data_IF_774203278672
#
_entry.id   IF_774203278672
#
_cell.length_a   1.000
_cell.length_b   1.000
_cell.length_c   1.000
_cell.angle_alpha   90.00
_cell.angle_beta   90.00
_cell.angle_gamma   90.00
#
_symmetry.space_group_name_H-M   'P 1'
#
loop_
_entity.id
_entity.type
_entity.pdbx_description
1 polymer ?
#
# COMPACT_ATOMS: atom_id res chain seq x y z
N UNK A 1 -10.80 -13.61 -2.16
CA UNK A 1 -9.90 -13.60 -0.44
C UNK A 1 -10.77 -12.56 0.14
N UNK A 2 -11.33 -12.83 1.02
CA UNK A 2 -11.72 -11.78 2.13
C UNK A 2 -10.63 -11.53 3.55
N UNK A 3 -10.45 -10.14 3.30
CA UNK A 3 -9.48 -9.55 3.86
C UNK A 3 -9.78 -8.52 5.20
N UNK A 4 -9.46 -8.30 6.49
CA UNK A 4 -10.02 -7.14 7.17
C UNK A 4 -10.27 -5.93 6.34
N UNK A 5 -11.05 -4.69 6.08
CA UNK A 5 -11.39 -3.78 5.33
C UNK A 5 -11.55 -2.47 6.36
N UNK A 6 -10.67 -1.44 6.18
CA UNK A 6 -11.25 -0.01 6.67
C UNK A 6 -12.78 0.04 6.74
N UNK A 7 -13.57 -0.32 8.05
CA UNK A 7 -14.92 0.18 7.85
C UNK A 7 -15.30 1.15 8.86
N UNK A 8 -14.34 2.03 9.20
CA UNK A 8 -14.90 3.54 10.06
C UNK A 8 -15.34 3.07 11.35
N UNK A 9 -15.54 1.62 11.58
CA UNK A 9 -15.98 1.14 13.06
C UNK A 9 -15.11 0.55 14.36
N UNK A 10 -14.50 -0.93 13.61
CA UNK A 10 -13.85 -1.94 14.07
C UNK A 10 -12.26 -1.39 13.75
N UNK A 11 -12.13 -1.05 12.36
CA UNK A 11 -10.90 -0.46 12.13
C UNK A 11 -11.34 0.88 11.39
N UNK A 12 -11.00 1.86 12.30
CA UNK A 12 -11.57 3.08 12.30
C UNK A 12 -10.77 3.90 10.93
N UNK A 13 -9.43 3.53 10.65
CA UNK A 13 -8.80 4.08 9.81
C UNK A 13 -7.91 3.44 9.09
N UNK A 14 -7.08 4.28 7.79
CA UNK A 14 -5.83 2.95 7.67
C UNK A 14 -4.94 2.64 8.77
N UNK A 15 -4.27 1.61 8.79
CA UNK A 15 -3.78 1.36 10.22
C UNK A 15 -2.44 1.69 10.13
N UNK A 16 -1.87 2.09 9.15
CA UNK A 16 -0.34 3.16 9.34
C UNK A 16 -0.42 4.62 9.70
N UNK A 17 -1.59 5.25 8.92
CA UNK A 17 -2.11 6.30 9.08
C UNK A 17 -2.76 6.21 11.00
N UNK A 18 -3.28 5.66 11.62
CA UNK A 18 -3.54 4.97 12.86
C UNK A 18 -2.16 5.22 13.84
N UNK A 19 -1.22 4.39 13.05
CA UNK A 19 0.15 4.16 13.62
C UNK A 19 0.80 5.74 13.86
N UNK A 20 0.76 5.93 12.75
CA UNK A 20 1.45 7.45 12.70
C UNK A 20 1.01 8.94 13.21
N UNK A 21 -0.26 8.89 13.28
CA UNK A 21 -1.03 10.00 14.25
C UNK A 21 -1.47 9.58 15.48
N UNK A 22 -1.11 8.04 15.76
CA UNK A 22 -0.99 8.21 17.42
C UNK A 22 -0.34 8.53 18.61
N UNK A 23 1.58 8.76 17.80
CA UNK A 23 1.95 9.87 18.86
C UNK A 23 1.62 11.25 18.95
N UNK A 24 0.85 11.80 17.87
CA UNK A 24 0.93 13.02 17.73
C UNK A 24 -0.39 13.26 18.71
N UNK A 25 -1.38 12.46 19.68
CA UNK A 25 -2.32 12.85 20.57
C UNK A 25 -3.66 12.99 19.73
N UNK A 26 -3.72 12.70 18.71
CA UNK A 26 -5.08 13.27 18.02
C UNK A 26 -6.26 12.18 17.86
N UNK A 27 -5.58 10.61 18.48
CA UNK A 27 -6.65 9.89 19.09
C UNK A 27 -6.02 8.90 20.14
N UNK A 28 -7.20 8.73 20.74
CA UNK A 28 -6.82 8.16 22.24
C UNK A 28 -6.76 6.67 21.69
N UNK A 29 -5.91 6.04 21.75
CA UNK A 29 -6.07 4.62 21.74
C UNK A 29 -5.14 3.61 22.97
N UNK A 30 -5.99 2.81 23.08
CA UNK A 30 -5.72 2.57 24.96
C UNK A 30 -4.46 1.70 25.00
N UNK A 31 -3.77 2.22 25.35
CA UNK A 31 -2.67 1.60 26.27
C UNK A 31 -1.37 1.61 25.41
N UNK A 32 -0.43 1.56 25.93
CA UNK A 32 1.04 0.73 25.84
C UNK A 32 0.50 -0.70 25.81
N UNK A 33 0.65 -1.71 25.29
CA UNK A 33 0.95 -3.28 25.56
C UNK A 33 2.10 -3.50 25.28
N UNK A 34 2.89 -4.42 26.08
CA UNK A 34 3.74 -5.03 25.97
C UNK A 34 3.98 -5.61 24.97
N UNK A 35 4.72 -5.84 24.06
CA UNK A 35 4.83 -6.38 22.62
C UNK A 35 5.64 -7.10 22.14
N UNK A 36 5.89 -8.73 21.62
CA UNK A 36 6.75 -9.60 22.00
C UNK A 36 6.15 -9.96 20.36
N UNK A 37 7.27 -9.71 19.33
CA UNK A 37 7.25 -10.23 18.19
C UNK A 37 8.62 -11.18 17.50
N UNK A 38 8.02 -11.43 16.17
CA UNK A 38 9.61 -12.18 15.96
C UNK A 38 9.44 -12.66 13.77
N UNK A 39 10.28 -13.11 13.88
CA UNK A 39 10.49 -13.25 12.09
C UNK A 39 10.71 -15.25 12.09
N UNK A 40 10.70 -15.66 11.30
CA UNK A 40 11.32 -16.95 10.90
C UNK A 40 12.47 -16.52 10.02
N UNK A 41 13.93 -16.79 9.29
CA UNK A 41 14.27 -16.75 8.60
C UNK A 41 14.12 -16.92 6.92
N UNK A 42 13.20 -17.75 6.84
CA UNK A 42 12.61 -18.31 5.46
C UNK A 42 11.33 -18.09 5.24
N UNK A 43 10.63 -17.24 5.95
CA UNK A 43 9.04 -16.77 6.24
C UNK A 43 8.70 -16.89 5.23
N UNK A 44 9.35 -16.10 3.88
CA UNK A 44 8.66 -16.41 2.29
C UNK A 44 8.75 -17.23 1.43
N UNK A 45 9.45 -18.27 2.15
CA UNK A 45 8.66 -19.84 1.52
C UNK A 45 7.60 -19.98 1.09
N UNK A 46 6.78 -19.63 1.71
CA UNK A 46 5.33 -20.32 1.69
C UNK A 46 5.24 -20.18 -0.24
N UNK A 47 5.53 -19.27 -0.31
CA UNK A 47 5.13 -18.23 -1.98
C UNK A 47 5.60 -19.60 -3.09
N UNK A 48 6.66 -19.91 -3.25
CA UNK A 48 7.62 -21.01 -3.90
C UNK A 48 6.57 -21.85 -3.98
N UNK A 49 5.65 -22.19 -2.52
CA UNK A 49 4.84 -23.66 -2.46
C UNK A 49 3.50 -23.68 -2.94
N UNK A 50 2.93 -22.53 -2.95
CA UNK A 50 1.97 -21.97 -3.36
C UNK A 50 1.81 -22.02 -4.90
N UNK A 51 2.86 -21.52 -5.76
CA UNK A 51 3.35 -21.11 -7.10
C UNK A 51 3.31 -22.46 -8.17
N UNK A 52 2.76 -23.48 -7.90
CA UNK A 52 2.49 -24.88 -8.42
C UNK A 52 2.16 -25.12 -9.85
N UNK A 53 2.91 -25.27 -10.73
CA UNK A 53 2.50 -26.03 -12.12
C UNK A 53 1.00 -26.61 -11.95
N UNK A 54 0.43 -26.04 -13.05
CA UNK A 54 -1.27 -26.86 -12.92
C UNK A 54 -1.00 -28.44 -13.85
N UNK A 55 -0.20 -28.85 -13.53
CA UNK A 55 0.10 -30.40 -14.37
C UNK A 55 0.59 -31.42 -13.33
N UNK A 56 1.51 -30.74 -12.76
CA UNK A 56 1.81 -32.17 -11.45
C UNK A 56 2.37 -31.63 -10.56
N UNK A 57 1.71 -32.83 -9.70
CA UNK A 57 1.71 -32.15 -7.88
C UNK A 57 3.10 -32.03 -7.43
N UNK A 58 4.07 -32.38 -7.78
CA UNK A 58 5.29 -32.54 -7.49
C UNK A 58 6.53 -32.00 -8.32
N UNK A 59 6.13 -30.75 -9.49
CA UNK A 59 6.95 -29.85 -10.27
C UNK A 59 6.65 -28.25 -10.12
N UNK A 60 7.72 -27.92 -9.09
CA UNK A 60 7.84 -26.40 -8.68
C UNK A 60 8.21 -25.67 -9.70
N UNK A 61 7.64 -24.44 -9.59
CA UNK A 61 8.39 -23.51 -10.67
C UNK A 61 9.60 -23.35 -10.57
N UNK A 62 10.78 -23.36 -11.25
CA UNK A 62 11.88 -23.12 -11.24
C UNK A 62 11.77 -21.18 -11.06
N UNK A 63 12.54 -20.97 -10.06
CA UNK A 63 12.62 -19.63 -9.66
C UNK A 63 14.05 -19.07 -10.32
N UNK A 64 14.10 -18.69 -11.35
CA UNK A 64 14.93 -18.21 -12.28
C UNK A 64 15.19 -16.48 -12.19
N UNK A 65 15.57 -16.15 -13.14
CA UNK A 65 16.13 -14.74 -13.23
C UNK A 65 14.65 -14.01 -14.20
N UNK A 66 14.16 -15.06 -14.60
CA UNK A 66 12.76 -14.79 -15.48
C UNK A 66 11.38 -14.61 -15.15
N UNK A 67 11.56 -15.63 -14.20
CA UNK A 67 10.20 -15.93 -13.30
C UNK A 67 10.36 -14.70 -11.85
N UNK A 68 11.71 -14.41 -11.64
CA UNK A 68 11.82 -13.34 -10.94
C UNK A 68 11.08 -12.00 -11.16
N UNK A 69 11.22 -11.56 -12.39
CA UNK A 69 11.29 -9.98 -13.78
C UNK A 69 9.66 -10.21 -13.81
N UNK A 70 9.10 -11.87 -14.18
CA UNK A 70 7.57 -11.70 -14.11
C UNK A 70 6.94 -11.51 -12.84
N UNK A 71 7.54 -11.87 -11.39
CA UNK A 71 6.59 -11.47 -10.27
C UNK A 71 6.55 -10.17 -10.11
N UNK A 72 8.37 -9.42 -10.42
CA UNK A 72 8.26 -8.01 -10.22
C UNK A 72 6.92 -7.21 -10.91
N UNK A 73 7.56 -7.62 -11.70
CA UNK A 73 6.24 -6.76 -13.15
C UNK A 73 4.61 -7.16 -12.56
N UNK A 74 4.66 -7.72 -12.38
CA UNK A 74 3.10 -8.28 -10.92
C UNK A 74 2.71 -7.41 -10.29
N UNK A 75 3.81 -7.82 -9.49
CA UNK A 75 3.88 -6.81 -8.07
C UNK A 75 3.87 -5.57 -8.18
N UNK A 76 4.44 -4.76 -9.41
CA UNK A 76 4.30 -3.60 -9.98
C UNK A 76 2.87 -3.02 -10.38
N UNK A 77 2.58 -3.99 -10.89
CA UNK A 77 0.39 -3.56 -11.56
C UNK A 77 -0.42 -3.82 -9.94
N UNK A 78 -0.13 -4.89 -9.31
CA UNK A 78 -1.02 -5.20 -8.10
C UNK A 78 -0.97 -4.03 -7.18
N UNK A 79 0.31 -3.24 -6.92
CA UNK A 79 0.34 -2.35 -5.99
C UNK A 79 -0.30 -0.90 -6.59
N UNK A 80 -0.58 -0.50 -8.07
CA UNK A 80 -0.60 0.07 -8.75
C UNK A 80 0.25 1.73 -8.39
N UNK A 81 1.44 1.27 -8.88
CA UNK A 81 2.47 2.39 -8.79
C UNK A 81 1.86 3.41 -9.94
N UNK A 82 1.11 4.28 -10.09
CA UNK A 82 0.38 4.87 -11.15
C UNK A 82 1.80 5.81 -11.99
N UNK A 83 2.76 6.26 -11.04
CA UNK A 83 3.20 7.27 -11.70
C UNK A 83 5.30 6.46 -12.35
N UNK A 84 5.94 5.28 -11.98
CA UNK A 84 6.81 4.97 -12.01
C UNK A 84 6.92 3.33 -12.07
N UNK A 85 6.24 2.61 -12.78
CA UNK A 85 6.20 1.12 -12.52
C UNK A 85 7.74 0.75 -13.11
N UNK A 86 8.11 1.29 -14.19
CA UNK A 86 9.67 0.56 -14.77
C UNK A 86 10.59 0.79 -13.60
N UNK A 87 11.08 2.10 -12.97
CA UNK A 87 11.89 2.18 -12.03
C UNK A 87 11.06 1.44 -10.53
N UNK A 88 10.45 1.33 -10.29
CA UNK A 88 10.55 0.26 -9.46
C UNK A 88 10.59 -1.32 -9.64
N UNK A 89 10.36 -1.45 -10.98
CA UNK A 89 10.55 -2.94 -11.30
C UNK A 89 12.12 -3.30 -11.42
N UNK A 90 12.95 -2.01 -11.66
CA UNK A 90 13.91 -2.43 -12.07
C UNK A 90 14.61 -2.76 -10.89
N UNK A 91 14.32 -1.59 -9.64
CA UNK A 91 14.65 -1.34 -9.11
C UNK A 91 14.33 -2.77 -7.62
N UNK A 92 13.63 -3.46 -8.01
CA UNK A 92 13.48 -4.34 -7.33
C UNK A 92 13.76 -5.46 -7.86
N UNK A 93 14.10 -5.65 -9.30
CA UNK A 93 14.40 -6.83 -10.07
C UNK A 93 16.15 -6.35 -9.59
N UNK A 94 16.99 -5.17 -9.38
CA UNK A 94 18.73 -4.88 -9.22
C UNK A 94 19.11 -5.08 -8.01
N UNK A 95 17.90 -5.20 -6.86
CA UNK A 95 18.10 -5.15 -5.26
C UNK A 95 18.00 -6.87 -4.98
N UNK A 96 16.88 -7.68 -6.20
CA UNK A 96 17.16 -9.03 -6.00
C UNK A 96 17.93 -9.80 -6.80
N UNK A 97 18.77 -9.57 -7.17
CA UNK A 97 19.81 -10.25 -8.31
C UNK A 97 20.88 -10.20 -7.84
N UNK A 98 21.13 -11.67 -7.74
CA UNK A 98 22.69 -12.35 -6.47
C UNK A 98 23.95 -11.71 -8.20
N UNK A 99 23.89 -10.58 -7.83
CA UNK A 99 25.18 -9.73 -9.15
C UNK A 99 26.33 -10.64 -9.28
N UNK A 100 27.11 -11.76 -7.68
CA UNK A 100 27.90 -12.19 -8.15
C UNK A 100 28.54 -13.38 -9.68
N UNK A 101 27.15 -14.02 -9.62
CA UNK A 101 26.38 -15.02 -10.33
C UNK A 101 24.72 -14.68 -10.93
N UNK A 102 24.85 -13.93 -11.79
CA UNK A 102 22.96 -14.08 -12.38
C UNK A 102 22.43 -15.11 -12.69
N UNK A 103 23.42 -16.25 -12.99
CA UNK A 103 22.79 -18.05 -13.52
C UNK A 103 22.74 -18.79 -12.71
N UNK A 104 23.38 -18.12 -11.38
CA UNK A 104 23.32 -19.06 -9.80
C UNK A 104 21.38 -19.05 -9.66
N UNK A 105 20.92 -20.29 -10.11
CA UNK A 105 19.56 -20.07 -9.61
C UNK A 105 18.84 -20.08 -7.95
N UNK A 106 20.36 -21.44 -7.65
CA UNK A 106 19.88 -21.42 -6.15
C UNK A 106 20.08 -19.87 -5.08
N UNK A 107 20.93 -19.14 -5.69
CA UNK A 107 21.27 -17.21 -5.05
C UNK A 107 19.83 -16.73 -5.33
N UNK A 108 19.69 -16.61 -6.56
CA UNK A 108 18.15 -16.23 -6.41
C UNK A 108 17.07 -16.57 -6.11
N UNK A 109 16.94 -17.98 -6.36
CA UNK A 109 15.74 -18.13 -5.18
C UNK A 109 15.41 -17.69 -4.08
N UNK A 110 17.46 -17.68 -3.22
CA UNK A 110 16.89 -17.41 -1.74
C UNK A 110 16.84 -16.10 -1.78
N UNK A 111 17.40 -15.21 -2.72
CA UNK A 111 17.01 -14.16 -2.43
C UNK A 111 15.81 -13.66 -2.87
N UNK A 112 14.78 -14.11 -3.90
CA UNK A 112 13.19 -14.11 -3.82
C UNK A 112 12.64 -14.58 -2.65
N UNK A 113 13.25 -15.65 -1.92
CA UNK A 113 12.40 -15.82 -0.53
C UNK A 113 12.59 -14.66 0.32
N UNK A 114 13.73 -13.61 0.29
CA UNK A 114 13.90 -12.70 1.45
C UNK A 114 12.82 -11.40 0.50
N UNK A 115 12.86 -11.26 -0.69
CA UNK A 115 11.97 -10.13 -1.52
C UNK A 115 10.71 -10.63 -0.28
N UNK A 116 9.72 -12.04 -0.60
CA UNK A 116 8.72 -11.94 -0.16
C UNK A 116 8.76 -12.04 1.37
N UNK A 117 9.57 -12.36 2.01
CA UNK A 117 9.30 -12.12 3.46
C UNK A 117 9.28 -10.75 4.03
N UNK A 118 10.18 -10.14 3.50
CA UNK A 118 9.75 -8.55 3.46
C UNK A 118 8.75 -8.01 3.00
N UNK A 119 7.98 -8.59 1.84
CA UNK A 119 6.59 -8.00 1.64
C UNK A 119 5.84 -8.64 2.07
N UNK A 120 5.59 -9.37 3.10
CA UNK A 120 4.88 -10.10 4.07
C UNK A 120 4.79 -9.34 4.93
N UNK A 121 5.89 -9.38 5.57
CA UNK A 121 6.26 -8.92 7.01
C UNK A 121 6.20 -7.51 6.94
N UNK A 122 6.24 -6.49 6.02
CA UNK A 122 6.06 -5.03 5.55
C UNK A 122 6.52 -4.51 6.91
N UNK A 123 8.02 -4.53 7.67
CA UNK A 123 8.66 -4.56 8.69
C UNK A 123 8.56 -2.91 9.18
N UNK A 124 7.59 -2.21 8.47
CA UNK A 124 6.87 -1.24 9.20
C UNK A 124 5.80 -1.39 10.40
N UNK A 125 5.32 -2.76 10.94
CA UNK A 125 4.80 -2.47 11.67
C UNK A 125 5.58 -2.51 13.39
N UNK A 126 6.56 -2.72 13.21
CA UNK A 126 7.65 -3.20 14.27
C UNK A 126 8.32 -1.95 15.15
N UNK A 127 8.50 -0.80 13.82
CA UNK A 127 8.81 0.56 13.62
C UNK A 127 8.12 1.23 14.05
N UNK A 128 6.67 1.34 13.58
CA UNK A 128 5.66 2.29 14.31
C UNK A 128 5.15 1.79 15.37
N UNK A 129 5.18 0.41 15.98
CA UNK A 129 4.27 0.16 17.55
C UNK A 129 5.46 0.78 18.57
N UNK A 130 6.53 1.21 18.22
CA UNK A 130 7.71 2.02 19.20
C UNK A 130 7.51 3.41 19.55
N UNK A 131 6.61 4.18 18.72
CA UNK A 131 5.96 5.46 19.48
C UNK A 131 5.32 5.18 21.20
N UNK A 132 5.19 3.65 21.07
CA UNK A 132 3.72 3.72 22.10
C UNK A 132 3.87 2.32 23.16
N UNK A 133 4.58 1.22 22.57
CA UNK A 133 4.76 0.38 23.42
C UNK A 133 6.07 0.26 24.26
N UNK A 134 5.50 0.21 25.62
CA UNK A 134 6.38 0.87 26.80
C UNK A 134 7.73 -0.51 26.67
N UNK A 135 7.45 -1.20 26.37
CA UNK A 135 8.33 -3.08 26.14
C UNK A 135 7.88 -3.42 25.04
N UNK A 136 9.55 -3.28 24.26
CA UNK A 136 8.83 -4.33 22.61
C UNK A 136 10.33 -5.03 23.08
N UNK A 137 10.08 -6.07 22.26
CA UNK A 137 10.69 -7.09 21.99
C UNK A 137 11.01 -8.11 20.89
N UNK A 138 12.31 -8.19 19.95
CA UNK A 138 11.98 -8.86 18.59
C UNK A 138 12.62 -10.27 18.60
N UNK A 139 12.47 -10.74 17.98
CA UNK A 139 13.39 -12.41 17.84
C UNK A 139 13.59 -12.69 16.24
N UNK A 140 14.72 -13.23 16.05
CA UNK A 140 14.64 -14.03 14.84
C UNK A 140 14.83 -15.32 14.98
N UNK A 141 14.66 -16.14 14.99
CA UNK A 141 15.08 -17.83 14.92
C UNK A 141 15.46 -18.16 13.60
N UNK A 142 16.78 -18.05 13.89
CA UNK A 142 17.86 -18.59 12.56
C UNK A 142 18.02 -20.36 12.50
N UNK A 143 17.37 -21.40 13.77
CA UNK A 143 17.72 -22.03 13.61
C UNK A 143 17.01 -23.17 12.46
N UNK A 144 17.61 -24.02 12.20
CA UNK A 144 16.40 -24.73 11.11
C UNK A 144 15.97 -25.89 12.10
N UNK A 145 14.46 -25.88 12.50
CA UNK A 145 13.76 -26.75 13.20
C UNK A 145 13.11 -27.90 12.22
N UNK A 146 13.97 -28.78 12.73
CA UNK A 146 14.38 -30.38 11.70
C UNK A 146 14.86 -30.25 10.26
N UNK A 147 14.99 -31.47 10.03
CA UNK A 147 15.13 -31.89 9.07
C UNK A 147 13.79 -32.13 7.86
N UNK A 148 13.21 -31.08 7.71
CA UNK A 148 12.02 -30.87 6.74
C UNK A 148 11.74 -31.82 5.82
N UNK A 149 13.10 -32.91 5.51
CA UNK A 149 13.45 -33.53 4.26
C UNK A 149 11.93 -34.83 3.96
N UNK A 150 11.16 -34.87 5.44
CA UNK A 150 10.22 -35.93 5.32
C UNK A 150 8.94 -35.53 4.87
N UNK A 151 8.71 -34.37 4.78
CA UNK A 151 7.19 -33.70 4.30
C UNK A 151 7.16 -33.22 2.98
N UNK A 152 8.09 -32.82 2.35
CA UNK A 152 8.80 -32.73 0.88
C UNK A 152 9.78 -33.69 -0.01
N UNK A 153 9.19 -34.39 -0.90
CA UNK A 153 10.28 -35.43 -1.17
C UNK A 153 11.61 -35.20 -1.20
N UNK A 154 12.76 -36.14 -0.94
CA UNK A 154 13.90 -36.00 -0.81
C UNK A 154 14.54 -35.29 -2.27
N UNK A 155 13.94 -35.02 -2.88
CA UNK A 155 14.23 -33.92 -3.94
C UNK A 155 15.21 -32.13 -3.59
N UNK A 156 14.41 -31.74 -2.51
CA UNK A 156 14.18 -30.41 -1.99
C UNK A 156 14.54 -29.97 -0.80
N UNK A 157 15.75 -31.40 -0.09
CA UNK A 157 16.01 -31.26 1.40
C UNK A 157 16.98 -30.02 1.80
N UNK A 158 17.19 -28.60 0.84
CA UNK A 158 18.14 -27.52 0.71
C UNK A 158 16.61 -26.66 0.93
N UNK A 159 15.63 -26.83 0.72
CA UNK A 159 14.83 -25.57 -0.05
C UNK A 159 14.46 -24.56 0.90
N UNK A 160 13.75 -25.19 2.47
CA UNK A 160 13.67 -24.01 3.41
C UNK A 160 13.94 -24.38 4.28
N UNK A 161 15.17 -23.66 5.12
CA UNK A 161 15.98 -24.24 6.38
C UNK A 161 14.52 -23.09 7.54
N UNK A 162 13.61 -22.54 7.65
CA UNK A 162 12.98 -21.66 8.41
C UNK A 162 11.88 -21.64 7.81
N UNK A 163 10.41 -21.86 7.50
CA UNK A 163 9.74 -21.48 7.13
C UNK A 163 8.58 -20.86 8.00
N UNK A 164 7.69 -20.25 7.39
CA UNK A 164 6.74 -19.52 7.77
C UNK A 164 5.77 -20.48 8.81
N UNK A 165 5.34 -20.46 9.79
CA UNK A 165 4.69 -20.82 11.01
C UNK A 165 6.01 -21.95 11.61
N UNK A 166 7.02 -22.35 11.32
CA UNK A 166 7.49 -23.87 11.87
C UNK A 166 7.61 -23.32 13.22
N UNK A 167 8.16 -22.25 13.59
CA UNK A 167 8.26 -21.61 15.26
C UNK A 167 7.12 -22.05 15.85
N UNK A 168 5.92 -22.87 15.79
CA UNK A 168 4.53 -22.60 16.10
C UNK A 168 4.88 -23.85 16.62
N UNK A 169 5.36 -24.97 15.89
CA UNK A 169 5.20 -26.42 16.36
C UNK A 169 6.76 -26.32 17.65
N UNK A 170 7.36 -25.58 17.77
CA UNK A 170 8.25 -25.50 19.05
C UNK A 170 7.65 -24.80 20.23
N UNK A 171 6.79 -23.57 19.95
CA UNK A 171 5.72 -23.22 20.88
C UNK A 171 5.05 -24.05 21.47
N UNK A 172 3.99 -24.63 20.79
CA UNK A 172 2.95 -25.49 21.17
C UNK A 172 3.79 -27.28 21.58
N UNK A 173 4.51 -27.14 21.42
CA UNK A 173 5.51 -28.16 22.51
C UNK A 173 5.30 -29.87 21.19
N UNK A 174 4.90 -29.65 20.00
CA UNK A 174 5.11 -30.76 19.53
C UNK A 174 6.45 -31.84 19.21
N UNK A 175 7.66 -31.05 19.60
CA UNK A 175 8.65 -32.07 19.93
C UNK A 175 8.45 -32.90 21.28
N UNK A 176 7.97 -32.63 21.98
CA UNK A 176 7.12 -33.38 23.42
C UNK A 176 6.27 -34.94 23.06
N UNK A 177 5.18 -34.38 22.07
CA UNK A 177 4.70 -34.63 21.79
C UNK A 177 4.69 -36.22 21.53
N UNK A 178 3.48 -37.40 21.90
CA UNK A 178 3.58 -38.98 20.90
C UNK A 178 3.30 -38.94 19.85
N UNK A 179 3.67 -39.62 18.53
CA UNK A 179 3.49 -39.66 17.46
C UNK A 179 1.36 -39.64 16.77
N UNK A 180 1.07 -40.73 17.96
CA UNK A 180 -0.48 -40.55 17.78
C UNK A 180 -1.34 -39.65 17.53
N UNK A 181 -0.53 -38.16 17.86
CA UNK A 181 -1.05 -36.90 18.56
C UNK A 181 -1.06 -36.19 17.33
N UNK A 182 0.39 -36.35 16.89
CA UNK A 182 1.04 -35.31 15.86
C UNK A 182 0.07 -35.46 14.62
N UNK A 183 -0.45 -34.11 13.88
CA UNK A 183 -0.88 -34.50 12.48
C UNK A 183 -0.46 -35.53 11.31
N UNK A 184 -0.62 -36.02 10.49
CA UNK A 184 -0.15 -37.19 9.56
C UNK A 184 0.99 -37.00 9.03
N UNK A 185 0.97 -35.88 8.93
CA UNK A 185 2.19 -34.90 8.03
C UNK A 185 3.59 -34.83 8.31
N UNK A 186 3.53 -34.85 10.52
CA UNK A 186 4.46 -34.83 11.36
C UNK A 186 4.80 -36.08 12.11
N UNK A 187 3.93 -37.25 11.91
CA UNK A 187 4.05 -37.98 12.01
C UNK A 187 5.36 -39.17 12.02
N UNK A 188 6.06 -39.01 10.93
CA UNK A 188 6.88 -39.49 10.63
C UNK A 188 8.57 -38.40 11.13
N UNK A 189 8.10 -37.44 11.47
CA UNK A 189 9.30 -36.36 11.90
C UNK A 189 10.14 -37.03 12.89
N UNK A 190 11.22 -36.66 12.88
CA UNK A 190 12.27 -37.14 13.64
C UNK A 190 12.90 -36.36 14.53
N UNK A 191 12.29 -35.70 16.18
CA UNK A 191 12.40 -34.65 16.63
C UNK A 191 14.38 -35.03 17.40
N UNK A 192 14.88 -34.21 17.16
CA UNK A 192 16.03 -34.19 18.01
C UNK A 192 16.31 -33.90 19.33
N UNK A 193 17.09 -33.85 20.44
CA UNK A 193 17.54 -33.22 21.79
C UNK A 193 17.70 -31.60 21.50
N UNK A 194 17.82 -31.19 20.23
CA UNK A 194 18.10 -29.74 20.14
C UNK A 194 16.75 -29.20 19.92
N UNK A 195 15.79 -29.59 19.71
CA UNK A 195 14.35 -29.30 19.42
C UNK A 195 13.47 -29.13 20.64
N UNK A 196 13.45 -30.44 21.18
CA UNK A 196 13.09 -30.43 22.42
C UNK A 196 13.72 -28.63 23.85
N UNK A 197 14.79 -28.72 24.13
CA UNK A 197 15.73 -28.34 24.39
C UNK A 197 14.94 -26.32 23.94
N UNK A 198 15.11 -26.70 22.30
CA UNK A 198 14.43 -25.38 21.52
C UNK A 198 12.77 -25.09 22.12
N UNK A 199 12.02 -26.32 21.96
CA UNK A 199 10.52 -26.07 22.24
C UNK A 199 10.22 -25.60 23.42
N UNK A 200 10.95 -26.36 24.94
CA UNK A 200 11.12 -25.67 26.08
C UNK A 200 11.43 -24.40 26.24
N UNK A 201 12.82 -23.46 25.75
CA UNK A 201 12.99 -22.12 25.92
C UNK A 201 12.32 -21.51 25.53
N UNK A 202 11.74 -21.56 24.49
CA UNK A 202 10.81 -21.15 23.47
C UNK A 202 9.21 -20.80 24.43
N UNK A 203 8.48 -21.68 24.94
CA UNK A 203 7.68 -21.94 25.82
C UNK A 203 8.04 -21.13 27.33
N UNK A 204 8.77 -21.20 27.90
CA UNK A 204 9.34 -20.46 28.96
C UNK A 204 9.74 -19.20 28.80
N UNK A 205 9.94 -18.54 27.43
CA UNK A 205 9.80 -16.73 27.03
C UNK A 205 8.26 -16.50 27.40
N UNK A 206 7.72 -17.67 26.02
CA UNK A 206 6.30 -16.91 25.96
C UNK A 206 5.80 -16.90 27.42
N UNK A 207 5.61 -18.05 27.81
CA UNK A 207 5.30 -18.19 29.45
C UNK A 207 5.79 -17.07 30.58
N UNK A 208 6.77 -16.40 30.49
CA UNK A 208 7.62 -15.77 31.37
C UNK A 208 7.11 -14.02 30.72
N UNK A 209 7.15 -13.78 29.70
CA UNK A 209 6.65 -13.09 28.68
C UNK A 209 4.73 -12.35 29.33
N UNK A 210 4.20 -13.41 29.19
CA UNK A 210 2.61 -13.44 29.46
C UNK A 210 2.27 -13.15 31.17
N UNK A 211 3.04 -13.42 31.71
CA UNK A 211 3.52 -13.42 33.55
C UNK A 211 3.58 -12.67 34.05
N UNK A 212 4.85 -11.90 33.32
CA UNK A 212 5.75 -10.54 33.89
C UNK A 212 5.66 -9.47 32.73
N UNK A 213 5.53 -9.39 31.59
CA UNK A 213 5.61 -8.79 30.39
C UNK A 213 7.31 -8.52 29.77
N UNK A 214 8.03 -9.65 30.32
CA UNK A 214 9.15 -9.68 30.34
C UNK A 214 9.50 -11.18 29.41
N UNK A 215 10.12 -11.30 28.13
CA UNK A 215 10.85 -12.11 27.99
C UNK A 215 11.86 -12.71 28.91
N UNK A 216 12.84 -12.11 29.25
CA UNK A 216 13.95 -12.63 30.18
C UNK A 216 13.54 -13.35 31.09
N UNK A 217 14.22 -14.60 30.82
CA UNK A 217 14.70 -16.16 31.85
C UNK A 217 14.49 -15.22 33.44
N UNK A 218 14.59 -15.78 34.40
CA UNK A 218 14.78 -15.35 35.59
C UNK A 218 16.14 -15.17 35.97
N UNK A 219 17.03 -15.88 35.29
CA UNK A 219 18.38 -15.91 35.72
C UNK A 219 19.07 -15.15 34.38
N UNK A 220 18.61 -14.28 33.51
CA UNK A 220 18.92 -13.29 32.38
C UNK A 220 18.51 -12.62 32.20
N UNK A 221 18.91 -11.15 31.70
CA UNK A 221 18.92 -10.43 31.53
C UNK A 221 19.33 -9.78 30.09
N UNK A 222 19.86 -10.76 29.46
CA UNK A 222 20.81 -10.47 27.94
C UNK A 222 19.51 -10.28 26.80
N UNK A 223 18.22 -10.40 26.79
CA UNK A 223 17.39 -9.53 25.73
C UNK A 223 16.85 -8.14 26.47
N UNK A 224 17.71 -7.24 25.70
CA UNK A 224 17.19 -5.66 25.63
C UNK A 224 16.22 -5.17 24.77
N UNK A 225 15.43 -4.81 25.16
CA UNK A 225 14.09 -4.11 24.48
C UNK A 225 14.76 -3.47 23.32
N UNK A 226 14.02 -3.79 22.23
CA UNK A 226 14.13 -3.28 20.85
C UNK A 226 14.04 -1.40 21.11
N UNK A 227 14.48 -0.81 20.75
CA UNK A 227 14.60 0.63 20.82
C UNK A 227 14.83 1.29 19.34
N UNK A 228 13.80 2.23 18.66
CA UNK A 228 13.98 3.13 17.75
C UNK A 228 15.21 3.33 17.64
N UNK A 229 16.81 3.18 17.48
CA UNK A 229 17.92 3.92 17.52
C UNK A 229 19.02 2.57 17.28
N UNK A 230 18.53 1.58 18.07
CA UNK A 230 19.50 0.48 18.05
C UNK A 230 18.97 -0.77 17.71
N UNK A 231 17.50 -0.89 17.35
CA UNK A 231 17.45 -1.85 16.86
C UNK A 231 17.44 -3.06 17.05
N UNK A 232 17.44 -3.47 18.41
CA UNK A 232 18.39 -4.65 19.20
C UNK A 232 16.82 -5.54 19.14
N UNK A 233 17.77 -6.95 18.08
CA UNK A 233 17.08 -7.68 18.50
C UNK A 233 17.50 -9.32 19.23
N UNK A 234 16.70 -10.47 19.56
CA UNK A 234 17.38 -11.67 19.44
C UNK A 234 17.61 -12.93 18.45
N UNK A 235 18.60 -12.91 18.50
CA UNK A 235 18.81 -14.09 17.51
C UNK A 235 19.24 -15.28 18.18
N UNK A 236 18.21 -16.38 17.65
CA UNK A 236 17.85 -17.41 18.74
C UNK A 236 18.48 -18.52 18.03
N UNK A 237 19.39 -18.95 19.23
CA UNK A 237 19.99 -19.80 18.95
C UNK A 237 19.78 -21.31 19.53
N UNK A 238 19.66 -22.62 19.17
CA UNK A 238 19.21 -23.89 19.93
C UNK A 238 20.06 -24.79 19.92
N UNK A 239 21.54 -24.43 19.26
CA UNK A 239 22.45 -25.71 19.87
C UNK A 239 23.16 -26.24 20.77
N UNK A 240 22.98 -25.00 21.90
CA UNK A 240 24.08 -25.88 22.76
C UNK A 240 23.08 -26.45 24.23
N UNK A 241 23.12 -27.60 24.79
CA UNK A 241 22.46 -27.99 25.67
C UNK A 241 22.71 -27.24 27.44
N UNK A 242 23.76 -26.40 26.94
CA UNK A 242 24.30 -25.52 28.42
C UNK A 242 23.47 -24.59 27.67
N UNK A 243 23.16 -23.60 27.03
CA UNK A 243 22.28 -23.04 26.51
C UNK A 243 20.99 -22.47 27.55
N UNK A 244 20.50 -23.49 27.69
CA UNK A 244 18.90 -23.27 28.89
C UNK A 244 18.37 -22.03 29.28
N UNK A 245 19.92 -21.36 29.92
CA UNK A 245 20.01 -20.11 30.54
C UNK A 245 20.09 -18.99 29.61
N UNK A 246 20.16 -18.56 28.52
CA UNK A 246 20.49 -17.91 27.60
C UNK A 246 20.03 -18.17 26.26
N UNK A 247 18.65 -17.63 25.91
CA UNK A 247 18.20 -18.22 24.74
C UNK A 247 18.71 -17.97 23.54
N UNK A 248 19.45 -16.70 23.01
CA UNK A 248 20.46 -16.54 21.56
C UNK A 248 20.90 -15.44 22.01
N UNK A 249 21.83 -14.97 20.91
CA UNK A 249 22.77 -13.81 21.05
C UNK A 249 21.89 -12.34 20.37
N UNK A 250 22.59 -11.01 21.39
CA UNK A 250 21.40 -9.96 21.06
C UNK A 250 22.46 -9.68 19.59
N UNK A 251 21.45 -9.26 18.86
CA UNK A 251 22.15 -8.33 17.51
C UNK A 251 21.27 -7.49 17.35
N UNK A 252 21.65 -6.55 16.01
CA UNK A 252 21.13 -5.20 16.08
C UNK A 252 20.54 -5.14 14.06
N UNK A 253 19.83 -4.40 14.07
CA UNK A 253 19.56 -4.27 12.62
C UNK A 253 19.49 -5.48 11.34
N UNK A 254 18.52 -5.73 11.76
CA UNK A 254 17.70 -7.15 11.69
C UNK A 254 17.33 -6.83 9.84
N UNK A 255 18.94 -7.02 9.09
CA UNK A 255 18.47 -6.84 7.13
C UNK A 255 18.17 -5.61 7.02
N UNK A 256 18.90 -4.73 7.76
CA UNK A 256 18.09 -3.21 7.54
C UNK A 256 18.13 -2.67 6.46
N UNK A 257 18.96 -3.13 5.35
CA UNK A 257 19.30 -2.64 4.40
C UNK A 257 18.39 -3.15 3.34
N UNK A 258 18.00 -4.32 3.59
CA UNK A 258 16.40 -4.83 2.73
C UNK A 258 15.09 -3.96 3.68
N UNK A 259 14.85 -4.14 4.58
CA UNK A 259 13.92 -3.30 5.10
C UNK A 259 13.97 -1.71 4.93
N UNK A 260 15.11 -0.93 4.81
CA UNK A 260 15.41 0.21 3.88
C UNK A 260 14.50 0.57 2.55
N UNK A 261 15.23 -0.50 2.31
CA UNK A 261 14.48 -0.79 0.78
C UNK A 261 13.36 -0.48 0.38
N UNK A 262 12.65 -1.42 1.19
CA UNK A 262 11.19 -1.39 0.96
C UNK A 262 10.72 0.17 1.42
N UNK A 263 11.26 0.29 2.81
CA UNK A 263 9.90 1.27 3.11
C UNK A 263 10.41 2.79 3.34
N UNK A 264 11.96 2.45 3.02
CA UNK A 264 12.30 4.47 2.49
C UNK A 264 12.50 4.68 0.93
N UNK A 265 12.96 3.21 0.19
CA UNK A 265 13.87 3.59 -1.08
C UNK A 265 12.44 3.98 -1.75
N UNK A 266 11.84 2.76 -2.27
CA UNK A 266 10.91 2.59 -3.12
C UNK A 266 9.57 3.24 -2.56
N UNK A 267 8.91 3.80 -1.66
CA UNK A 267 8.09 5.32 -1.39
C UNK A 267 8.72 6.41 -1.97
N UNK A 268 10.34 6.52 -1.66
CA UNK A 268 10.91 7.75 -2.31
C UNK A 268 10.54 8.00 -3.81
N UNK A 269 10.72 6.61 -4.19
CA UNK A 269 10.89 6.76 -5.33
C UNK A 269 9.94 7.36 -6.44
N UNK A 270 8.46 6.55 -6.11
CA UNK A 270 7.14 6.78 -5.96
C UNK A 270 6.93 8.92 -5.93
N UNK A 271 7.57 9.14 -4.73
CA UNK A 271 7.25 10.52 -4.80
C UNK A 271 8.20 11.42 -5.41
N UNK A 272 9.48 10.85 -5.69
CA UNK A 272 10.58 12.02 -6.36
C UNK A 272 10.64 12.23 -7.55
N UNK A 273 9.93 11.11 -8.41
CA UNK A 273 9.51 11.21 -9.63
C UNK A 273 8.14 11.84 -10.16
N UNK A 274 7.99 13.27 -9.94
CA UNK A 274 7.09 13.90 -10.39
C UNK A 274 7.28 13.73 -11.85
N UNK A 275 6.04 13.07 -12.62
CA UNK A 275 5.90 12.93 -13.55
C UNK A 275 6.67 14.21 -14.53
N UNK A 276 7.69 13.70 -14.98
CA UNK A 276 8.18 14.31 -16.47
C UNK A 276 7.15 13.47 -17.08
N UNK A 277 5.92 14.44 -17.29
CA UNK A 277 4.83 14.09 -18.37
C UNK A 277 5.83 13.83 -19.91
N UNK A 278 5.00 12.39 -20.41
CA UNK A 278 5.68 12.47 -22.01
C UNK A 278 5.99 13.59 -22.63
N UNK A 279 6.70 14.65 -23.15
CA UNK A 279 6.78 15.46 -24.12
C UNK A 279 5.17 15.94 -25.24
N UNK A 280 5.42 14.47 -25.49
CA UNK A 280 3.73 14.10 -26.10
C UNK A 280 2.16 14.87 -25.33
N UNK A 281 2.54 14.56 -24.19
CA UNK A 281 1.12 14.45 -23.39
C UNK A 281 1.06 16.10 -22.88
N UNK A 282 2.51 16.64 -22.72
CA UNK A 282 2.52 18.38 -22.58
C UNK A 282 1.76 18.95 -23.79
N UNK A 283 2.74 18.44 -24.71
CA UNK A 283 1.97 18.86 -25.61
C UNK A 283 0.79 19.12 -26.26
N UNK A 284 0.02 17.84 -26.23
CA UNK A 284 -1.30 17.72 -26.25
C UNK A 284 -2.06 18.63 -25.27
N UNK A 285 -2.08 18.86 -23.81
CA UNK A 285 -2.67 19.22 -22.85
C UNK A 285 -2.54 20.90 -23.11
N UNK A 286 -1.20 21.22 -23.87
CA UNK A 286 -1.69 22.77 -23.67
C UNK A 286 -2.12 23.09 -25.44
N UNK A 287 -2.29 22.56 -26.09
CA UNK A 287 -3.03 22.34 -27.39
C UNK A 287 -4.49 22.29 -27.14
N UNK A 288 -4.69 21.45 -26.40
CA UNK A 288 -6.41 21.09 -25.44
C UNK A 288 -6.37 22.46 -25.05
N UNK A 289 -5.66 23.21 -24.09
CA UNK A 289 -6.14 23.88 -23.50
C UNK A 289 -6.23 25.30 -23.97
N UNK A 290 -5.39 25.63 -25.15
CA UNK A 290 -5.62 26.73 -26.26
C UNK A 290 -6.99 26.77 -26.96
N UNK A 291 -6.82 25.73 -27.40
CA UNK A 291 -7.87 24.89 -27.76
C UNK A 291 -9.64 25.77 -27.13
N UNK A 292 -9.58 24.93 -25.98
CA UNK A 292 -10.83 25.10 -24.85
C UNK A 292 -10.66 26.67 -24.38
N UNK A 293 -9.87 27.76 -24.37
CA UNK A 293 -10.08 29.21 -24.35
C UNK A 293 -10.14 29.80 -25.42
N UNK A 294 -9.77 29.30 -26.72
CA UNK A 294 -10.25 30.01 -27.81
C UNK A 294 -11.99 29.56 -28.04
N UNK A 295 -12.39 28.58 -28.00
CA UNK A 295 -13.82 28.39 -28.05
C UNK A 295 -14.56 29.13 -26.87
N UNK A 296 -13.55 29.24 -26.07
CA UNK A 296 -14.77 30.17 -24.86
C UNK A 296 -15.01 31.47 -25.15
N UNK A 297 -13.93 31.85 -25.50
CA UNK A 297 -13.80 33.61 -26.80
C UNK A 297 -14.98 33.63 -27.51
N UNK A 298 -14.77 32.38 -28.65
CA UNK A 298 -15.60 32.79 -29.94
C UNK A 298 -16.95 32.36 -28.86
N UNK A 299 -17.44 31.78 -28.49
CA UNK A 299 -18.64 31.51 -27.33
C UNK A 299 -19.05 32.85 -27.15
N UNK A 300 -18.28 33.21 -26.48
CA UNK A 300 -18.44 34.72 -25.44
C UNK A 300 -18.55 35.75 -26.61
N UNK A 301 -17.95 36.12 -27.60
CA UNK A 301 -18.30 37.26 -28.79
C UNK A 301 -19.96 36.84 -29.39
N UNK A 302 -20.34 35.52 -29.64
CA UNK A 302 -21.40 34.67 -30.16
C UNK A 302 -22.62 35.32 -29.51
N UNK A 303 -22.36 35.49 -27.91
CA UNK A 303 -23.36 35.73 -27.21
C UNK A 303 -23.59 37.35 -27.04
N UNK A 304 -22.20 37.89 -27.26
CA UNK A 304 -22.70 39.61 -27.48
C UNK A 304 -23.50 39.65 -28.60
N UNK A 305 -22.94 38.80 -29.98
CA UNK A 305 -23.58 39.41 -31.03
C UNK A 305 -24.91 39.84 -31.09
N UNK A 306 -25.19 38.18 -30.41
CA UNK A 306 -27.14 37.75 -30.37
C UNK A 306 -27.64 38.81 -29.37
N UNK A 307 -26.77 38.91 -28.39
CA UNK A 307 -27.73 40.08 -27.55
C UNK A 307 -28.00 41.83 -28.31
N UNK A 308 -26.39 41.64 -28.76
CA UNK A 308 -26.91 43.19 -30.23
C UNK A 308 -27.62 43.12 -31.46
N UNK A 309 -28.02 42.06 -31.81
CA UNK A 309 -28.89 41.74 -33.08
C UNK A 309 -30.60 41.79 -32.01
N UNK A 310 -30.84 40.85 -30.81
CA UNK A 310 -32.04 40.82 -30.44
C UNK A 310 -32.42 42.64 -29.69
N UNK A 311 -31.36 43.61 -29.41
CA UNK A 311 -31.75 44.83 -29.31
C UNK A 311 -32.16 45.60 -29.84
N UNK A 312 -31.04 45.47 -31.68
CA UNK A 312 -31.40 46.09 -32.82
C UNK A 312 -32.90 45.83 -33.38
N UNK A 313 -33.55 44.47 -33.43
CA UNK A 313 -34.77 43.63 -33.40
C UNK A 313 -35.20 44.74 -32.65
N UNK A 314 -35.52 44.70 -31.50
CA UNK A 314 -36.07 45.27 -30.47
C UNK A 314 -36.67 46.83 -31.04
N UNK A 315 -35.87 47.43 -31.33
CA UNK A 315 -35.66 48.58 -31.49
C UNK A 315 -36.42 49.34 -32.97
N UNK A 316 -36.25 48.37 -33.78
CA UNK A 316 -36.64 48.15 -35.10
C UNK A 316 -38.73 47.92 -35.02
N UNK A 317 -38.83 47.12 -33.64
CA UNK A 317 -40.27 46.51 -34.13
C UNK A 317 -40.78 48.00 -33.23
N UNK A 318 -40.31 48.26 -32.24
CA UNK A 318 -40.76 49.64 -31.64
C UNK A 318 -40.92 50.94 -32.54
N UNK A 319 -39.70 51.21 -33.24
CA UNK A 319 -39.86 52.26 -34.33
C UNK A 319 -41.18 51.73 -35.08
N UNK A 320 -41.17 50.94 -36.07
CA UNK A 320 -41.92 50.36 -37.15
C UNK A 320 -43.76 50.57 -36.70
N UNK A 321 -43.27 49.79 -34.68
CA UNK A 321 -45.03 49.86 -34.00
C UNK A 321 -45.35 51.76 -34.18
N UNK A 322 -44.79 52.40 -33.78
CA UNK A 322 -44.85 54.11 -33.70
C UNK A 322 -45.15 54.76 -35.28
N UNK A 323 -44.44 54.13 -35.79
CA UNK A 323 -44.91 54.80 -37.27
C UNK A 323 -46.30 54.09 -37.84
N UNK A 324 -46.58 52.69 -37.58
CA UNK A 324 -47.94 52.05 -37.74
C UNK A 324 -48.81 53.05 -37.39
N UNK A 325 -48.97 53.46 -35.66
CA UNK A 325 -50.23 53.93 -35.03
C UNK A 325 -50.30 54.88 -35.46
N UNK A 326 -49.04 55.59 -35.77
CA UNK A 326 -48.85 57.43 -36.62
C UNK A 326 -49.57 57.49 -38.00
N UNK A 327 -49.44 56.14 -38.45
CA UNK A 327 -50.06 56.01 -40.29
C UNK A 327 -51.56 55.94 -40.06
N UNK A 328 -52.26 55.03 -38.74
CA UNK A 328 -53.53 54.43 -39.01
C UNK A 328 -54.01 55.70 -37.74
N UNK A 329 -53.67 56.43 -36.95
CA UNK A 329 -54.36 58.29 -35.95
C UNK A 329 -54.44 59.25 -37.21
N UNK A 330 -53.27 59.10 -38.56
CA UNK A 330 -53.33 60.15 -39.49
C UNK A 330 -54.45 59.95 -40.48
N UNK A 331 -54.99 58.46 -41.19
CA UNK A 331 -56.18 58.19 -41.55
C UNK A 331 -57.39 58.05 -41.12
N UNK A 332 -57.35 58.17 -39.57
CA UNK A 332 -58.64 58.54 -38.89
C UNK A 332 -58.99 59.95 -38.85
N UNK A 333 -57.73 60.52 -38.41
CA UNK A 333 -57.92 62.10 -38.12
C UNK A 333 -58.29 63.06 -39.80
N UNK A 334 -58.33 62.49 -40.90
CA UNK A 334 -58.46 62.81 -42.51
C UNK A 334 -60.36 62.31 -42.95
N UNK A 335 -60.08 60.85 -42.09
CA UNK A 335 -61.75 61.00 -42.23
C UNK A 335 -62.97 61.05 -40.94
N UNK A 336 -62.56 62.18 -40.33
CA UNK A 336 -63.09 63.20 -39.34
C UNK A 336 -63.61 64.27 -40.26
N UNK A 337 -62.38 64.56 -40.85
CA UNK A 337 -62.60 66.24 -42.08
C UNK A 337 -63.84 66.19 -42.89
N UNK A 338 -64.21 65.42 -43.29
CA UNK A 338 -65.32 65.11 -44.53
C UNK A 338 -66.30 65.59 -43.42
N UNK A 339 -67.14 66.37 -42.41
CA UNK A 339 -68.12 66.44 -41.90
C UNK A 339 -68.17 67.26 -41.05
N UNK A 340 -68.83 69.01 -41.51
CA UNK A 340 -69.26 69.66 -40.87
C UNK A 340 -69.07 70.54 -39.81
N UNK A 341 -68.15 71.69 -40.86
CA UNK A 341 -68.10 72.94 -39.35
C UNK A 341 -69.20 73.46 -39.15
N UNK A 342 -69.49 73.87 -37.82
CA UNK A 342 -69.12 75.15 -37.20
C UNK A 342 -68.70 75.71 -35.56
N UNK A 343 -68.78 76.48 -34.98
CA UNK A 343 -67.18 76.96 -35.04
C UNK A 343 -66.24 77.97 -34.06
N UNK A 344 -65.06 77.96 -33.45
CA UNK A 344 -64.41 78.80 -32.21
C UNK A 344 -64.32 78.03 -31.22
N UNK A 345 -62.77 78.51 -30.36
CA UNK A 345 -61.73 79.26 -30.33
C UNK A 345 -60.75 79.14 -29.71
N UNK A 346 -59.44 79.82 -30.17
CA UNK A 346 -58.30 80.19 -29.57
C UNK A 346 -57.26 78.57 -28.55
N UNK A 347 -56.51 78.48 -29.10
CA UNK A 347 -55.41 78.54 -28.02
C UNK A 347 -53.69 78.03 -29.23
N UNK A 348 -52.83 78.90 -29.19
CA UNK A 348 -51.73 77.78 -29.42
C UNK A 348 -51.27 76.95 -28.71
N UNK A 349 -50.23 75.84 -28.83
CA UNK A 349 -49.37 75.72 -28.46
C UNK A 349 -48.24 74.62 -29.81
N UNK A 350 -46.71 75.27 -29.73
CA UNK A 350 -45.67 75.17 -30.57
C UNK A 350 -45.15 73.17 -30.45
N UNK A 351 -44.52 72.60 -31.12
CA UNK A 351 -43.89 71.61 -31.50
C UNK A 351 -42.95 72.14 -31.47
N UNK A 352 -42.13 71.11 -30.80
CA UNK A 352 -40.68 71.16 -30.20
C UNK A 352 -40.38 69.50 -30.38
#
# INVERSE_FOLDING_TARGET
LFLPTVDGRIVPANPRWLLDSVPSGNVDYPSPVPYLTGLNRDDGSEVILEDRLLGEFNDFLLVDQQYLKSYVLEYAFRHNYTTNREAIAEAIEDRYTYWPDASDENAIRKHFIHTEHLHITNGDVEWLHLGKADLFFSVCAPHSIFQWSVVFKKDYEHLTSVCHDCDLYLLFGFPFMPKELLPKQLQNVTWTGADRNASQIFSLIFRQFASFMNPNLPSDSSWLAFEPRRHWYMNFNYSTYNAISIPGTLERDYRWELVSFWNIYLPSLVQYMTTTFSPFEVKIRRELVAYQMATGVIVCILMVALVLMCLFAYLLFERNSKLSRNEFDCKQLIRNTDGGFPPRHISQVSCL
#
